data_IF_509734845615
#
_entry.id   IF_509734845615
#
_cell.length_a   1.000
_cell.length_b   1.000
_cell.length_c   1.000
_cell.angle_alpha   90.00
_cell.angle_beta   90.00
_cell.angle_gamma   90.00
#
_symmetry.space_group_name_H-M   'P 1'
#
loop_
_entity.id
_entity.type
_entity.pdbx_description
1 polymer ?
#
# COMPACT_ATOMS: atom_id res chain seq x y z
N UNK A 1 23.15 -11.94 26.98
CA UNK A 1 22.33 -12.29 27.37
C UNK A 1 20.98 -12.25 27.69
N UNK A 2 20.15 -10.89 28.21
CA UNK A 2 19.43 -10.43 28.41
C UNK A 2 18.94 -9.74 26.91
N UNK A 3 19.53 -9.14 26.45
CA UNK A 3 18.77 -8.78 24.71
C UNK A 3 18.10 -9.35 23.81
N UNK A 4 18.39 -10.64 23.93
CA UNK A 4 17.74 -12.20 23.04
C UNK A 4 16.67 -12.23 23.84
N UNK A 5 16.60 -12.12 24.85
CA UNK A 5 15.36 -12.92 25.96
C UNK A 5 14.38 -11.73 25.44
N UNK A 6 14.54 -10.28 25.79
CA UNK A 6 13.62 -9.08 25.28
C UNK A 6 13.10 -9.05 24.58
N UNK A 7 13.92 -9.31 23.29
CA UNK A 7 13.45 -9.23 21.69
C UNK A 7 12.66 -10.36 21.19
N UNK A 8 12.49 -11.69 21.86
CA UNK A 8 11.52 -12.58 21.95
C UNK A 8 10.67 -12.66 22.52
N UNK A 9 10.22 -11.55 23.33
CA UNK A 9 9.14 -11.34 24.18
C UNK A 9 7.83 -10.13 23.54
N UNK A 10 9.31 -9.40 23.02
CA UNK A 10 8.62 -7.82 22.53
C UNK A 10 8.64 -7.73 20.84
N UNK A 11 9.20 -8.47 20.18
CA UNK A 11 9.81 -8.80 18.61
C UNK A 11 10.85 -7.60 18.42
N UNK A 12 10.67 -7.41 17.27
CA UNK A 12 11.78 -6.68 16.50
C UNK A 12 11.01 -5.63 16.12
N UNK A 13 12.13 -4.32 16.02
CA UNK A 13 11.53 -3.17 15.05
C UNK A 13 10.98 -3.60 13.41
N UNK A 14 11.22 -4.70 12.93
CA UNK A 14 10.99 -4.60 11.64
C UNK A 14 9.72 -5.75 11.84
N UNK A 15 9.84 -6.90 13.20
CA UNK A 15 8.31 -7.38 13.14
C UNK A 15 7.36 -6.14 13.35
N UNK A 16 7.65 -5.35 14.25
CA UNK A 16 6.57 -4.45 14.75
C UNK A 16 6.09 -3.70 13.35
N UNK A 17 6.92 -3.19 12.46
CA UNK A 17 6.17 -2.64 11.47
C UNK A 17 5.70 -3.12 9.93
N UNK A 18 6.63 -4.40 9.87
CA UNK A 18 5.62 -5.22 9.47
C UNK A 18 4.21 -6.12 9.56
N UNK A 19 4.08 -6.24 11.38
CA UNK A 19 2.50 -6.18 11.81
C UNK A 19 1.79 -4.78 11.26
N UNK A 20 2.25 -3.52 11.34
CA UNK A 20 1.52 -2.95 10.70
C UNK A 20 0.88 -2.55 9.77
N UNK A 21 1.90 -3.03 8.37
CA UNK A 21 1.91 -2.98 7.19
C UNK A 21 0.78 -4.17 6.87
N UNK A 22 0.92 -4.99 7.57
CA UNK A 22 -0.27 -6.42 7.57
C UNK A 22 -1.23 -5.84 7.82
N UNK A 23 -1.70 -4.67 8.57
CA UNK A 23 -2.88 -4.69 9.24
C UNK A 23 -3.43 -3.51 7.85
N UNK A 24 -2.73 -2.66 7.45
CA UNK A 24 -3.10 -1.67 6.51
C UNK A 24 -3.63 -2.34 5.08
N UNK A 25 -2.47 -3.53 4.43
CA UNK A 25 -3.11 -4.33 3.67
C UNK A 25 -4.69 -5.42 3.63
N UNK A 26 -4.91 -5.45 4.99
CA UNK A 26 -5.95 -5.57 5.20
C UNK A 26 -7.09 -5.11 4.98
N UNK A 27 -7.13 -3.45 5.03
CA UNK A 27 -7.90 -2.47 4.83
C UNK A 27 -7.83 -2.10 3.84
N UNK A 28 -6.84 -2.07 2.81
CA UNK A 28 -6.75 -2.25 1.29
C UNK A 28 -6.99 -3.50 0.36
N UNK A 29 -6.93 -4.68 1.19
CA UNK A 29 -8.18 -5.81 0.56
C UNK A 29 -9.45 -5.40 1.03
N UNK A 30 -9.99 -5.19 2.10
CA UNK A 30 -11.49 -4.81 2.21
C UNK A 30 -12.21 -3.99 1.33
N UNK A 31 -11.36 -3.43 0.73
CA UNK A 31 -11.53 -1.99 -0.42
C UNK A 31 -11.80 -2.49 -1.78
N UNK A 32 -11.59 -3.63 -2.12
CA UNK A 32 -10.94 -4.34 -3.73
C UNK A 32 -12.19 -4.49 -3.82
N UNK A 33 -13.45 -5.02 -3.46
CA UNK A 33 -14.53 -5.50 -3.81
C UNK A 33 -15.18 -3.56 -4.45
N UNK A 34 -15.33 -2.76 -3.63
CA UNK A 34 -16.28 -1.64 -3.83
C UNK A 34 -15.43 -0.88 -5.22
N UNK A 35 -14.03 -1.17 -5.20
CA UNK A 35 -13.32 -0.45 -6.26
C UNK A 35 -13.30 -0.72 -7.26
N UNK A 36 -13.36 -2.40 -7.62
CA UNK A 36 -13.64 -3.30 -8.69
C UNK A 36 -15.10 -2.92 -9.30
N UNK A 37 -15.92 -2.60 -8.38
CA UNK A 37 -17.17 -1.99 -8.93
C UNK A 37 -17.30 -0.65 -10.12
N UNK A 38 -16.10 0.06 -10.03
CA UNK A 38 -16.27 1.18 -10.50
C UNK A 38 -16.10 0.96 -11.88
N UNK A 39 -16.43 1.39 -12.25
CA UNK A 39 -16.42 1.99 -14.29
C UNK A 39 -14.65 2.79 -14.09
N UNK A 40 -14.53 2.99 -15.40
CA UNK A 40 -13.10 3.32 -15.79
C UNK A 40 -13.33 4.90 -15.63
N UNK A 41 -13.76 5.21 -15.76
CA UNK A 41 -14.67 6.64 -15.59
C UNK A 41 -14.39 7.22 -14.06
N UNK A 42 -15.01 6.32 -13.32
CA UNK A 42 -15.20 6.54 -11.54
C UNK A 42 -13.64 6.32 -11.13
N UNK A 43 -13.20 5.55 -11.26
CA UNK A 43 -11.87 4.93 -11.17
C UNK A 43 -10.72 5.71 -10.94
N UNK A 44 -10.84 6.85 -12.30
CA UNK A 44 -10.20 7.91 -12.82
C UNK A 44 -10.53 9.16 -11.73
N UNK A 45 -12.08 9.63 -11.64
CA UNK A 45 -12.36 10.38 -11.13
C UNK A 45 -12.00 10.37 -9.35
N UNK A 46 -11.32 9.04 -9.23
CA UNK A 46 -10.93 9.14 -7.55
C UNK A 46 -9.86 10.56 -7.37
N UNK A 47 -8.87 10.24 -8.70
CA UNK A 47 -7.73 10.70 -8.02
C UNK A 47 -7.89 12.65 -8.16
N UNK A 48 -9.26 12.98 -8.21
CA UNK A 48 -9.74 14.30 -8.55
C UNK A 48 -10.36 14.72 -7.15
N UNK A 49 -10.87 13.72 -6.21
CA UNK A 49 -11.25 13.44 -5.12
C UNK A 49 -10.35 13.35 -4.12
N UNK A 50 -8.85 12.69 -4.11
CA UNK A 50 -8.01 12.96 -3.13
C UNK A 50 -7.58 13.85 -3.34
N UNK A 51 -7.37 14.58 -4.31
CA UNK A 51 -6.34 16.41 -4.39
C UNK A 51 -7.77 16.93 -3.84
N UNK A 52 -8.90 16.74 -3.94
CA UNK A 52 -9.97 18.08 -2.90
C UNK A 52 -9.46 17.31 -1.30
N UNK A 53 -9.48 16.00 -0.98
CA UNK A 53 -9.13 15.71 0.32
C UNK A 53 -8.00 16.24 0.77
N UNK A 54 -6.89 16.21 0.28
CA UNK A 54 -5.21 16.39 0.37
C UNK A 54 -5.48 18.06 0.49
N UNK A 55 -6.35 19.02 -0.27
CA UNK A 55 -6.11 20.70 -0.18
C UNK A 55 -6.69 20.45 0.81
N UNK A 56 -8.05 20.29 1.26
CA UNK A 56 -8.85 20.59 2.24
C UNK A 56 -8.54 19.95 3.61
N UNK A 57 -6.83 19.63 3.69
CA UNK A 57 -6.16 19.26 5.02
C UNK A 57 -6.01 18.01 5.25
N UNK A 58 -6.45 17.15 4.89
CA UNK A 58 -6.80 15.55 4.98
C UNK A 58 -5.01 14.87 4.88
N UNK A 59 -4.77 14.02 5.77
CA UNK A 59 -3.35 13.91 5.82
C UNK A 59 -3.27 12.47 4.63
N UNK A 60 -2.00 12.37 3.86
CA UNK A 60 -1.71 11.91 2.86
C UNK A 60 -1.88 10.18 2.86
N UNK A 61 -1.06 10.08 4.77
CA UNK A 61 -1.52 8.46 4.97
C UNK A 61 -2.24 7.99 5.24
N UNK A 62 -3.44 9.37 5.37
CA UNK A 62 -5.19 8.91 5.64
C UNK A 62 -5.79 8.49 4.27
N UNK A 63 -5.18 8.68 3.06
CA UNK A 63 -5.57 8.25 1.72
C UNK A 63 -4.99 7.59 1.18
N UNK A 64 -3.95 6.78 2.20
CA UNK A 64 -2.93 5.52 1.76
C UNK A 64 -4.14 4.56 1.19
N UNK A 65 -4.46 3.64 2.21
CA UNK A 65 -5.17 2.70 1.68
C UNK A 65 -5.75 2.37 0.51
N UNK A 66 -7.00 3.59 0.37
CA UNK A 66 -7.91 4.09 -0.74
C UNK A 66 -7.13 3.99 -1.90
N UNK A 67 -6.15 5.06 -2.16
CA UNK A 67 -5.38 5.22 -3.41
C UNK A 67 -4.49 4.08 -3.63
N UNK A 68 -4.33 3.29 -2.75
CA UNK A 68 -3.42 1.91 -2.70
C UNK A 68 -4.34 1.19 -3.71
N UNK A 69 -5.07 0.66 -3.36
CA UNK A 69 -6.73 0.22 -3.33
C UNK A 69 -6.99 0.66 -5.27
N UNK A 70 -7.25 1.60 -5.33
CA UNK A 70 -7.29 2.34 -6.80
C UNK A 70 -6.22 2.30 -7.84
N UNK A 71 -4.62 2.39 -7.47
CA UNK A 71 -3.84 1.82 -8.13
C UNK A 71 -3.72 0.44 -8.57
N UNK A 72 -3.96 -0.27 -7.60
CA UNK A 72 -4.18 -2.01 -7.36
C UNK A 72 -4.98 -2.23 -8.56
N UNK A 73 -6.29 -1.46 -8.60
CA UNK A 73 -7.17 -1.88 -9.58
C UNK A 73 -7.21 -1.68 -11.31
N UNK A 74 -6.74 0.02 -11.65
CA UNK A 74 -5.70 0.65 -12.52
C UNK A 74 -4.86 -0.78 -12.89
N UNK A 75 -3.90 -1.31 -12.15
CA UNK A 75 -2.86 -1.93 -12.80
C UNK A 75 -3.73 -3.40 -13.10
N UNK A 76 -4.78 -3.72 -12.82
CA UNK A 76 -5.05 -5.04 -12.92
C UNK A 76 -6.14 -4.67 -13.86
N UNK A 77 -6.53 -3.46 -14.65
CA UNK A 77 -7.21 -3.24 -16.15
C UNK A 77 -6.34 -2.87 -16.60
N UNK A 78 -5.32 -2.28 -16.79
CA UNK A 78 -4.35 -1.56 -17.79
C UNK A 78 -3.24 -3.32 -18.03
N UNK A 79 -2.91 -3.24 -17.00
CA UNK A 79 -1.84 -4.64 -17.19
C UNK A 79 -1.70 -5.90 -17.19
N UNK A 80 -3.51 -5.93 -16.57
CA UNK A 80 -3.28 -7.50 -16.18
C UNK A 80 -2.63 -7.69 -14.69
N UNK A 81 -2.09 -7.10 -14.11
CA UNK A 81 -1.41 -7.40 -12.77
C UNK A 81 -2.23 -6.68 -11.67
N UNK A 82 -2.75 -8.11 -10.72
CA UNK A 82 -2.85 -7.61 -9.49
C UNK A 82 -1.79 -7.47 -8.68
N UNK A 83 -1.69 -6.31 -7.65
CA UNK A 83 -0.79 -6.24 -6.73
C UNK A 83 -0.32 -7.11 -6.02
N UNK A 84 0.54 -8.16 -5.29
CA UNK A 84 0.33 -9.18 -4.19
C UNK A 84 0.56 -8.09 -3.16
N UNK A 85 0.16 -9.01 -1.84
CA UNK A 85 0.18 -8.15 -0.49
C UNK A 85 1.66 -7.58 -0.13
N UNK A 86 2.56 -8.61 -0.74
CA UNK A 86 4.01 -8.04 -0.60
C UNK A 86 4.18 -6.87 -1.31
N UNK A 87 3.88 -6.90 -2.32
CA UNK A 87 3.77 -5.56 -2.80
C UNK A 87 3.09 -4.34 -2.51
N UNK A 88 2.22 -4.07 -1.87
CA UNK A 88 2.08 -3.27 -0.84
C UNK A 88 2.85 -2.96 0.21
N UNK A 89 2.93 -3.98 0.65
CA UNK A 89 3.82 -4.11 1.69
C UNK A 89 5.45 -3.00 1.14
N UNK A 90 5.53 -3.42 0.36
CA UNK A 90 7.10 -2.98 -0.73
C UNK A 90 6.63 -1.05 -0.60
N UNK A 91 5.37 -1.20 -1.21
CA UNK A 91 4.61 0.29 -1.48
C UNK A 91 4.82 0.98 -0.12
N UNK A 92 4.27 0.49 0.54
CA UNK A 92 4.03 1.31 1.97
C UNK A 92 5.62 2.02 2.30
N UNK A 93 6.63 0.71 2.75
CA UNK A 93 7.87 0.88 2.89
C UNK A 93 8.76 2.09 2.33
N UNK A 94 8.13 2.60 1.30
CA UNK A 94 8.71 3.36 0.17
C UNK A 94 8.12 4.93 0.37
N UNK A 95 6.62 5.06 0.64
CA UNK A 95 6.21 5.64 0.96
C UNK A 95 6.47 6.43 2.06
N UNK A 96 6.57 5.76 3.19
CA UNK A 96 7.48 5.85 4.73
C UNK A 96 9.00 6.45 4.21
N UNK A 97 9.37 6.59 3.41
CA UNK A 97 11.21 7.02 2.50
C UNK A 97 11.97 5.61 3.28
N UNK A 98 11.55 4.63 3.41
CA UNK A 98 12.55 3.44 3.66
C UNK A 98 12.86 2.60 2.65
N UNK A 99 13.72 1.94 2.62
CA UNK A 99 14.39 0.64 1.53
C UNK A 99 13.66 -0.64 1.72
N UNK A 100 12.88 -0.66 0.49
CA UNK A 100 11.87 -2.11 0.10
C UNK A 100 12.82 -2.59 -0.32
N UNK A 101 13.24 -3.66 0.49
CA UNK A 101 14.07 -5.46 0.18
C UNK A 101 13.14 -5.90 -0.68
N UNK A 102 13.16 -6.32 -1.53
CA UNK A 102 12.17 -7.46 -2.45
C UNK A 102 13.18 -7.62 -3.47
N UNK A 103 13.11 -9.68 -3.39
CA UNK A 103 14.16 -10.19 -4.62
C UNK A 103 13.86 -9.94 -5.71
N UNK A 104 14.46 -10.47 -7.31
CA UNK A 104 14.40 -9.93 -8.85
C UNK A 104 13.27 -11.18 -8.71
N UNK A 105 12.32 -10.29 -9.71
CA UNK A 105 10.56 -10.96 -9.82
C UNK A 105 9.58 -10.84 -8.68
N UNK A 106 9.91 -10.05 -7.67
CA UNK A 106 8.50 -9.73 -7.10
C UNK A 106 7.91 -8.69 -8.06
N UNK A 107 8.33 -7.92 -8.95
CA UNK A 107 7.48 -6.50 -9.69
C UNK A 107 7.88 -5.47 -8.82
N UNK A 108 9.01 -5.08 -8.87
CA UNK A 108 9.71 -3.71 -7.79
C UNK A 108 9.31 -2.77 -9.00
N UNK A 109 9.36 -2.76 -10.17
CA UNK A 109 8.77 -1.56 -11.21
C UNK A 109 7.45 -1.51 -11.17
N UNK A 110 6.58 -2.43 -10.40
CA UNK A 110 5.43 -2.09 -10.29
C UNK A 110 4.48 -1.80 -9.24
N UNK A 111 5.41 -2.51 -8.23
CA UNK A 111 5.51 -1.42 -6.44
C UNK A 111 5.90 -0.25 -6.68
N UNK A 112 6.64 0.67 -7.20
CA UNK A 112 7.01 1.84 -7.34
C UNK A 112 5.62 2.75 -8.08
N UNK A 113 4.50 2.11 -8.77
CA UNK A 113 3.53 3.20 -9.07
C UNK A 113 2.60 3.43 -7.98
N UNK A 114 2.92 2.48 -6.90
CA UNK A 114 1.67 2.80 -5.72
C UNK A 114 2.02 4.06 -4.81
N UNK A 115 3.77 4.15 -4.24
CA UNK A 115 3.94 5.22 -3.72
C UNK A 115 4.53 6.92 -4.70
N UNK A 116 4.65 6.33 -6.01
CA UNK A 116 4.54 7.48 -7.14
C UNK A 116 3.11 7.98 -7.29
N UNK A 117 2.21 7.70 -7.24
CA UNK A 117 0.51 7.90 -7.21
C UNK A 117 0.53 8.91 -6.21
#
# INVERSE_FOLDING_TARGET
MLTNTLKKIFGSRNERLLKQYRKQVTVINDLEAGIEAFSDAQLRAKTDEFKTRLKNGEALDTVLPEAFAVVREASKRVLGMRHFDVQLIGGMALHEGKIAEMRTGEGKTLVATLPSY
#
